data_IF_173457955678
#
_entry.id   IF_173457955678
#
_cell.length_a   1.000
_cell.length_b   1.000
_cell.length_c   1.000
_cell.angle_alpha   90.00
_cell.angle_beta   90.00
_cell.angle_gamma   90.00
#
_symmetry.space_group_name_H-M   'P 1'
#
loop_
_entity.id
_entity.type
_entity.pdbx_description
1 polymer ?
#
# COMPACT_ATOMS: atom_id res chain seq x y z
N UNK A 1 8.80 0.27 -4.76
CA UNK A 1 7.87 1.27 -4.89
C UNK A 1 7.96 2.04 -3.61
N UNK A 2 7.25 4.04 -3.71
CA UNK A 2 8.02 4.92 -2.90
C UNK A 2 7.14 4.78 -1.25
N UNK A 3 7.53 5.53 -0.74
CA UNK A 3 6.46 5.79 0.37
C UNK A 3 5.26 6.40 0.18
N UNK A 4 4.04 6.08 0.23
CA UNK A 4 2.49 6.63 -0.11
C UNK A 4 2.02 6.11 -1.62
N UNK A 5 2.66 4.96 -2.15
CA UNK A 5 2.17 4.36 -3.85
C UNK A 5 0.67 3.77 -3.10
N UNK A 6 0.06 4.53 -3.96
CA UNK A 6 -1.62 3.36 -4.35
C UNK A 6 -0.83 2.31 -5.52
N UNK A 7 -1.17 1.27 -5.31
CA UNK A 7 -1.21 0.33 -6.80
C UNK A 7 -2.42 -0.98 -6.53
N UNK A 8 -2.48 -1.57 -7.74
CA UNK A 8 -3.13 -2.86 -7.52
C UNK A 8 -2.27 -4.16 -7.77
N UNK A 9 -2.66 -5.07 -7.16
CA UNK A 9 -1.74 -6.18 -7.20
C UNK A 9 -2.92 -6.83 -7.94
N UNK A 10 -2.31 -7.75 -9.29
CA UNK A 10 -3.33 -9.01 -9.98
C UNK A 10 -3.50 -9.98 -9.49
N UNK A 11 -2.36 -10.56 -9.21
CA UNK A 11 -2.86 -11.86 -8.27
C UNK A 11 -3.49 -11.87 -7.19
N UNK A 12 -3.67 -10.98 -6.18
CA UNK A 12 -4.60 -10.83 -4.99
C UNK A 12 -5.48 -10.35 -5.75
N UNK A 13 -6.13 -9.84 -6.55
CA UNK A 13 -7.25 -8.96 -6.82
C UNK A 13 -7.32 -7.78 -5.59
N UNK A 14 -5.93 -7.08 -5.32
CA UNK A 14 -5.93 -6.27 -4.25
C UNK A 14 -5.66 -4.79 -4.76
N UNK A 15 -5.93 -3.81 -4.00
CA UNK A 15 -5.49 -2.73 -3.66
C UNK A 15 -4.21 -2.26 -2.50
N UNK A 16 -3.28 -2.16 -2.92
CA UNK A 16 -2.23 -2.21 -1.85
C UNK A 16 -2.15 -0.31 -1.79
N UNK A 17 -1.71 -0.10 -0.48
CA UNK A 17 -1.22 1.34 0.22
C UNK A 17 -0.19 0.66 0.55
N UNK A 18 1.31 1.60 -0.51
CA UNK A 18 2.60 1.50 0.72
C UNK A 18 2.69 2.12 1.56
N UNK A 19 2.79 1.91 2.54
CA UNK A 19 2.87 3.20 4.32
C UNK A 19 4.57 2.72 4.67
N UNK A 20 5.63 2.02 4.35
CA UNK A 20 6.36 1.37 4.89
C UNK A 20 7.07 0.50 4.44
N UNK A 21 8.35 -0.38 4.83
CA UNK A 21 8.82 -1.15 3.84
C UNK A 21 7.93 -3.03 4.72
N UNK A 22 8.02 -3.76 3.48
CA UNK A 22 7.26 -4.93 3.50
C UNK A 22 8.28 -5.89 4.33
N UNK A 23 7.69 -7.53 4.26
CA UNK A 23 8.71 -8.62 4.63
C UNK A 23 9.34 -8.67 3.56
N UNK A 24 9.29 -8.87 2.24
CA UNK A 24 9.90 -8.60 0.98
C UNK A 24 11.24 -7.36 0.77
N UNK A 25 11.02 -6.66 1.80
CA UNK A 25 11.98 -5.72 1.19
C UNK A 25 13.77 -5.73 1.86
N UNK A 26 14.46 -4.88 1.51
CA UNK A 26 16.15 -4.96 1.75
C UNK A 26 16.26 -3.87 1.81
N UNK A 27 16.63 -3.43 3.08
CA UNK A 27 17.31 -2.44 3.79
C UNK A 27 16.34 -1.45 3.49
N UNK A 28 15.78 -0.05 3.13
CA UNK A 28 15.37 0.65 3.05
C UNK A 28 14.19 0.95 2.39
N UNK A 29 14.27 -0.23 0.99
CA UNK A 29 13.40 -0.01 0.17
C UNK A 29 12.09 -0.29 0.76
N UNK A 30 11.15 -0.30 -0.52
CA UNK A 30 9.63 -0.68 -0.35
C UNK A 30 9.24 -1.83 -1.18
N UNK A 31 9.21 -3.01 -1.20
CA UNK A 31 9.03 -4.03 -1.69
C UNK A 31 7.79 -4.43 -1.87
N UNK A 32 7.06 -4.50 -3.05
CA UNK A 32 5.87 -5.28 -3.01
C UNK A 32 5.80 -7.10 -2.97
N UNK A 33 5.33 -7.94 -2.86
CA UNK A 33 5.53 -9.27 -2.89
C UNK A 33 5.57 -9.91 -4.01
N UNK A 34 5.38 -9.20 -5.07
CA UNK A 34 5.48 -9.54 -6.69
C UNK A 34 4.69 -8.17 -7.66
N UNK A 35 5.08 -8.06 -8.84
CA UNK A 35 4.91 -6.69 -9.95
C UNK A 35 3.46 -6.45 -9.28
N UNK A 36 3.36 -5.15 -9.70
CA UNK A 36 2.04 -4.15 -8.91
C UNK A 36 1.93 -3.54 -10.13
N UNK A 37 0.66 -3.34 -10.64
CA UNK A 37 0.60 -1.72 -11.32
C UNK A 37 0.42 -0.53 -10.32
N UNK A 38 0.90 0.23 -10.52
CA UNK A 38 1.00 1.88 -9.80
C UNK A 38 -0.10 2.33 -10.57
N UNK A 39 -1.32 2.73 -9.67
CA UNK A 39 -2.51 3.71 -9.68
C UNK A 39 -2.63 5.01 -9.14
N UNK A 40 -1.70 5.42 -8.42
CA UNK A 40 -2.00 6.46 -7.46
C UNK A 40 -0.97 6.76 -6.51
N UNK A 41 -1.36 8.02 -5.76
CA UNK A 41 -0.44 8.33 -4.68
C UNK A 41 -1.31 8.77 -3.67
N UNK A 42 -1.26 8.10 -2.32
CA UNK A 42 -1.73 8.91 -1.33
C UNK A 42 -1.38 9.98 -1.23
N UNK A 43 -2.85 10.81 -0.87
CA UNK A 43 -2.87 12.63 -0.75
C UNK A 43 -2.85 12.52 1.19
N UNK A 44 -1.22 13.48 1.10
CA UNK A 44 -1.22 13.58 2.99
C UNK A 44 0.15 12.24 3.18
N UNK A 45 0.01 12.12 4.56
CA UNK A 45 0.80 11.16 5.27
C UNK A 45 0.15 9.95 5.25
N UNK A 46 1.37 8.84 4.68
CA UNK A 46 0.53 7.65 4.91
C UNK A 46 0.85 6.78 5.98
N UNK A 47 1.66 7.67 6.94
CA UNK A 47 2.42 7.07 8.02
C UNK A 47 0.56 6.40 8.93
N UNK A 48 -0.65 7.30 8.99
CA UNK A 48 -1.83 7.61 9.74
C UNK A 48 -2.22 5.88 9.48
N UNK A 49 -1.99 5.15 8.69
CA UNK A 49 -2.41 3.90 8.31
C UNK A 49 -1.55 2.53 9.29
N UNK A 50 -0.40 2.94 10.12
CA UNK A 50 0.54 1.81 10.60
C UNK A 50 -0.11 1.68 12.32
N UNK A 51 -0.99 2.01 12.93
CA UNK A 51 -2.22 1.52 13.79
C UNK A 51 -3.35 0.54 13.05
N UNK A 52 -3.59 1.10 11.82
CA UNK A 52 -4.66 -0.30 11.43
C UNK A 52 -5.09 -1.59 11.34
N UNK A 53 -5.47 -2.29 11.99
CA UNK A 53 -5.49 -3.87 12.41
C UNK A 53 -5.75 -4.82 11.18
N UNK A 54 -5.05 -5.72 11.15
CA UNK A 54 -6.04 -6.85 10.08
C UNK A 54 -7.04 -6.94 10.16
N UNK A 55 -8.03 -6.98 9.29
CA UNK A 55 -9.27 -7.28 9.60
C UNK A 55 -10.61 -6.25 9.60
N UNK A 56 -9.74 -4.88 9.86
CA UNK A 56 -10.41 -3.46 10.02
C UNK A 56 -11.50 -3.01 8.71
N UNK A 57 -12.61 -2.78 8.96
CA UNK A 57 -13.63 -2.73 7.72
C UNK A 57 -12.83 -1.29 7.37
N UNK A 58 -13.26 -1.63 5.99
CA UNK A 58 -12.87 0.07 4.94
C UNK A 58 -14.06 -0.01 3.99
N UNK A 59 -14.13 1.21 3.61
CA UNK A 59 -15.70 1.62 2.82
C UNK A 59 -14.40 2.83 1.90
N UNK A 60 -14.81 2.67 0.46
CA UNK A 60 -14.32 2.77 -0.79
C UNK A 60 -15.68 3.80 -1.10
N UNK A 61 -15.73 5.37 -1.19
CA UNK A 61 -16.06 6.54 -2.05
C UNK A 61 -15.46 6.81 -2.60
N UNK A 62 -16.07 7.82 -3.92
CA UNK A 62 -15.66 8.87 -4.26
C UNK A 62 -15.42 10.37 -4.15
N UNK A 63 -14.43 11.05 -3.80
CA UNK A 63 -13.96 12.18 -2.80
C UNK A 63 -15.22 13.38 -3.47
#
# INVERSE_FOLDING_TARGET
VDMGTLAYWPPGQAICLFFGPTPMSQGEDIRPASAVNVIGQIEGDPTILKPVISGAQVSVEKA
#
